data_IF_252905930025
#
_entry.id   IF_252905930025
#
_cell.length_a   1.000
_cell.length_b   1.000
_cell.length_c   1.000
_cell.angle_alpha   90.00
_cell.angle_beta   90.00
_cell.angle_gamma   90.00
#
_symmetry.space_group_name_H-M   'P 1'
#
loop_
_entity.id
_entity.type
_entity.pdbx_description
1 polymer ?
#
# COMPACT_ATOMS: atom_id res chain seq x y z
N UNK A 1 -7.51 7.15 -0.21
CA UNK A 1 -7.79 5.92 -0.39
C UNK A 1 -8.98 5.49 0.40
N UNK A 2 -8.97 5.24 1.74
CA UNK A 2 -9.76 4.81 2.40
C UNK A 2 -11.28 5.74 2.62
N UNK A 3 -11.03 6.97 2.72
CA UNK A 3 -12.44 7.56 2.69
C UNK A 3 -13.01 7.61 1.66
N UNK A 4 -12.12 7.66 0.46
CA UNK A 4 -13.18 7.65 -0.87
C UNK A 4 -13.85 6.43 -1.22
N UNK A 5 -13.34 5.54 -0.95
CA UNK A 5 -14.17 4.30 -0.95
C UNK A 5 -15.04 3.86 -0.01
N UNK A 6 -14.75 4.31 1.32
CA UNK A 6 -16.04 4.35 1.82
C UNK A 6 -17.43 5.28 1.63
N UNK A 7 -16.65 6.38 1.22
CA UNK A 7 -17.61 7.37 0.98
C UNK A 7 -18.17 7.17 -0.51
N UNK A 8 -17.87 6.39 -1.31
CA UNK A 8 -18.54 5.74 -2.80
C UNK A 8 -19.52 4.41 -1.97
N UNK A 9 -18.98 3.96 -1.20
CA UNK A 9 -20.03 2.55 -0.80
C UNK A 9 -21.32 3.28 0.00
N UNK A 10 -21.14 4.21 0.79
CA UNK A 10 -21.79 5.04 1.44
C UNK A 10 -23.13 5.95 0.71
N UNK A 11 -22.15 6.32 -0.21
CA UNK A 11 -22.86 6.97 -1.29
C UNK A 11 -23.93 5.96 -2.31
N UNK A 12 -23.59 4.70 -2.71
CA UNK A 12 -23.96 4.41 -3.30
C UNK A 12 -25.42 3.66 -2.42
N UNK A 13 -25.13 3.56 -1.09
CA UNK A 13 -26.16 3.09 0.18
C UNK A 13 -26.71 3.93 0.49
N UNK A 14 -27.01 4.97 -0.40
CA UNK A 14 -28.22 6.31 -0.55
C UNK A 14 -27.87 7.72 0.67
N UNK A 15 -26.64 7.25 1.31
CA UNK A 15 -26.04 8.68 2.03
C UNK A 15 -25.61 9.72 0.99
N UNK A 16 -25.61 10.67 1.76
CA UNK A 16 -25.11 11.93 1.15
C UNK A 16 -23.55 12.54 1.65
N UNK A 17 -23.00 12.37 1.02
CA UNK A 17 -21.59 12.11 1.73
C UNK A 17 -20.49 13.51 1.51
N UNK A 18 -19.95 13.66 2.37
CA UNK A 18 -18.48 14.84 2.18
C UNK A 18 -17.38 14.22 2.48
N UNK A 19 -16.18 13.95 1.60
CA UNK A 19 -15.07 13.97 1.87
C UNK A 19 -14.09 15.15 2.22
N UNK A 20 -13.73 15.16 2.97
CA UNK A 20 -12.94 16.71 2.89
C UNK A 20 -10.81 15.69 2.98
N UNK A 21 -10.13 16.50 1.88
CA UNK A 21 -9.05 15.90 1.87
C UNK A 21 -8.29 17.78 2.09
N UNK A 22 -7.38 16.75 2.84
CA UNK A 22 -6.16 18.58 3.04
C UNK A 22 -5.22 18.65 1.76
N UNK A 23 -4.81 17.91 1.06
CA UNK A 23 -4.08 17.92 0.19
C UNK A 23 -4.95 18.70 -1.35
N UNK A 24 -4.06 19.22 -2.12
CA UNK A 24 -4.87 19.38 -3.55
C UNK A 24 -5.18 18.63 -4.37
N UNK A 25 -4.15 17.01 -3.99
CA UNK A 25 -4.69 16.46 -5.30
C UNK A 25 -5.76 14.92 -3.83
N UNK A 26 -6.33 14.53 -4.49
CA UNK A 26 -7.17 13.49 -4.00
C UNK A 26 -6.49 12.22 -3.41
N UNK A 27 -6.98 11.25 -3.13
CA UNK A 27 -6.55 9.99 -3.14
C UNK A 27 -5.68 9.36 -2.10
N UNK A 28 -5.02 10.09 -1.31
CA UNK A 28 -3.75 9.59 -0.58
C UNK A 28 -2.72 8.94 -1.33
N UNK A 29 -2.42 7.48 -1.18
CA UNK A 29 -1.70 6.64 -1.65
C UNK A 29 -1.53 5.89 -3.01
N UNK A 30 -3.10 6.58 -3.94
CA UNK A 30 -3.36 6.91 -5.12
C UNK A 30 -3.05 8.08 -5.88
N UNK A 31 -2.70 9.15 -4.97
CA UNK A 31 -1.94 10.35 -5.66
C UNK A 31 -0.77 10.17 -6.57
N UNK A 32 -1.04 10.81 -7.46
CA UNK A 32 0.07 10.98 -8.82
C UNK A 32 0.71 12.02 -8.67
N UNK A 33 1.94 12.10 -9.59
CA UNK A 33 2.09 13.97 -9.61
C UNK A 33 2.92 13.93 -10.84
N UNK A 34 2.58 14.80 -11.63
CA UNK A 34 2.93 15.60 -13.20
C UNK A 34 4.22 15.94 -12.89
N UNK A 35 5.55 15.98 -13.27
CA UNK A 35 6.91 16.48 -13.25
C UNK A 35 7.61 16.28 -14.56
N UNK A 36 8.68 17.50 -15.08
CA UNK A 36 9.41 17.45 -16.26
C UNK A 36 8.60 16.59 -17.54
N UNK A 37 7.13 17.19 -17.52
CA UNK A 37 5.95 16.30 -18.77
C UNK A 37 5.98 14.54 -18.46
N UNK A 38 6.28 13.84 -17.45
CA UNK A 38 6.08 12.83 -16.98
C UNK A 38 4.80 12.44 -15.33
N UNK A 39 4.34 11.27 -15.79
CA UNK A 39 3.09 11.28 -14.43
C UNK A 39 4.34 9.81 -13.95
N UNK A 40 4.26 10.36 -12.75
CA UNK A 40 4.62 9.69 -11.49
C UNK A 40 3.83 8.75 -9.84
N UNK A 41 3.97 7.92 -10.23
CA UNK A 41 2.98 7.11 -8.49
C UNK A 41 3.76 7.47 -7.73
N UNK A 42 3.09 7.95 -6.10
CA UNK A 42 3.64 8.20 -4.99
C UNK A 42 3.69 6.98 -4.28
N UNK A 43 2.32 6.08 -4.34
CA UNK A 43 2.81 4.85 -3.67
C UNK A 43 2.29 3.51 -3.98
N UNK A 44 1.78 3.93 -5.17
CA UNK A 44 1.00 2.76 -5.91
C UNK A 44 1.71 2.53 -7.18
N UNK A 45 2.38 1.22 -7.28
CA UNK A 45 3.50 1.08 -8.84
C UNK A 45 2.91 -0.37 -8.94
N UNK A 46 2.49 -1.42 -8.16
CA UNK A 46 2.30 -2.51 -8.89
C UNK A 46 0.93 -2.65 -7.49
N UNK A 47 -0.01 -3.71 -7.84
CA UNK A 47 -1.23 -4.20 -6.82
C UNK A 47 -1.68 -5.91 -7.32
N UNK A 48 -1.92 -6.77 -6.62
CA UNK A 48 -2.35 -7.80 -6.61
C UNK A 48 -3.94 -7.68 -6.86
N UNK A 49 -4.71 -8.98 -6.49
CA UNK A 49 -5.83 -9.17 -6.14
C UNK A 49 -7.10 -8.40 -7.15
N UNK A 50 -6.56 -8.56 -8.61
CA UNK A 50 -7.64 -7.58 -9.30
C UNK A 50 -8.15 -8.87 -10.79
N UNK A 51 -8.25 -9.61 -10.25
CA UNK A 51 -8.27 -10.86 -10.88
C UNK A 51 -9.91 -11.13 -10.56
N UNK A 52 -11.08 -11.91 -11.27
CA UNK A 52 -12.16 -11.88 -11.18
C UNK A 52 -12.82 -12.28 -9.86
N UNK A 53 -12.17 -13.16 -9.23
CA UNK A 53 -12.67 -14.21 -8.11
C UNK A 53 -12.16 -13.21 -6.77
N UNK A 54 -11.23 -11.78 -7.09
CA UNK A 54 -10.87 -11.23 -5.54
C UNK A 54 -12.06 -9.75 -5.00
N UNK A 55 -11.87 -9.56 -3.99
CA UNK A 55 -12.54 -8.73 -3.69
C UNK A 55 -12.73 -7.20 -4.40
N UNK A 56 -11.66 -7.01 -4.40
CA UNK A 56 -11.35 -5.76 -5.31
C UNK A 56 -11.98 -5.61 -6.45
N UNK A 57 -12.13 -6.65 -7.61
CA UNK A 57 -12.36 -6.71 -8.50
C UNK A 57 -14.15 -6.84 -8.59
N UNK A 58 -14.81 -6.90 -7.62
CA UNK A 58 -16.35 -7.28 -6.85
C UNK A 58 -16.57 -5.54 -6.61
N UNK A 59 -15.76 -5.08 -5.89
CA UNK A 59 -16.51 -3.92 -5.42
C UNK A 59 -15.95 -2.64 -6.45
N UNK A 60 -15.63 -2.82 -7.27
CA UNK A 60 -15.24 -1.83 -8.52
C UNK A 60 -16.52 -2.48 -9.39
N UNK A 61 -16.63 -3.35 -9.73
CA UNK A 61 -18.22 -3.74 -10.55
C UNK A 61 -18.98 -2.86 -9.55
N UNK A 62 -19.51 -3.06 -9.04
CA UNK A 62 -20.51 -2.52 -7.83
C UNK A 62 -20.50 -1.54 -7.89
N UNK A 63 -19.49 -0.36 -7.59
CA UNK A 63 -19.31 0.93 -7.85
C UNK A 63 -19.33 1.66 -9.44
N UNK A 64 -19.47 0.10 -10.58
CA UNK A 64 -19.36 0.90 -11.77
C UNK A 64 -18.57 1.39 -12.20
N UNK A 65 -16.90 1.17 -11.67
CA UNK A 65 -15.95 1.82 -12.25
C UNK A 65 -15.49 0.98 -12.61
N UNK A 66 -15.05 -0.29 -12.76
CA UNK A 66 -13.89 -1.50 -12.75
C UNK A 66 -13.20 -1.41 -14.17
N UNK A 67 -14.40 -1.38 -15.46
CA UNK A 67 -14.00 -0.69 -16.53
C UNK A 67 -13.76 0.24 -17.06
N UNK A 68 -13.79 1.46 -16.20
CA UNK A 68 -13.11 3.00 -16.60
C UNK A 68 -11.53 2.91 -16.49
N UNK A 69 -11.04 1.67 -15.25
CA UNK A 69 -9.82 2.12 -15.13
C UNK A 69 -8.81 0.89 -16.38
N UNK A 70 -7.29 1.48 -16.56
CA UNK A 70 -6.71 1.24 -17.53
C UNK A 70 -5.50 0.63 -16.83
N UNK A 71 -5.77 -0.73 -16.77
CA UNK A 71 -5.11 -1.81 -15.80
C UNK A 71 -4.01 -2.75 -16.97
N UNK A 72 -2.80 -2.55 -17.01
CA UNK A 72 -1.98 -3.44 -17.89
C UNK A 72 -1.56 -5.24 -16.55
N UNK A 73 -2.16 -6.34 -16.71
CA UNK A 73 -1.24 -7.51 -16.21
C UNK A 73 0.12 -7.11 -16.11
N UNK A 74 0.71 -7.43 -15.70
CA UNK A 74 2.47 -7.67 -15.50
C UNK A 74 2.23 -9.64 -16.10
N UNK A 75 3.78 -9.37 -16.76
CA UNK A 75 4.27 -10.35 -17.52
C UNK A 75 4.27 -11.64 -16.68
N UNK A 76 3.36 -12.81 -17.33
CA UNK A 76 2.90 -14.08 -16.81
C UNK A 76 4.41 -15.11 -16.64
N UNK A 77 5.01 -14.66 -17.48
CA UNK A 77 6.05 -15.41 -17.36
C UNK A 77 7.75 -15.04 -16.32
N UNK A 78 7.27 -13.68 -16.34
CA UNK A 78 8.31 -13.04 -15.22
C UNK A 78 7.87 -12.52 -14.70
N UNK A 79 6.66 -12.57 -13.77
CA UNK A 79 6.11 -11.35 -13.58
C UNK A 79 7.05 -10.80 -11.76
N UNK A 80 7.90 -11.39 -11.53
CA UNK A 80 8.97 -10.63 -10.47
C UNK A 80 10.15 -11.19 -10.87
N UNK A 81 11.17 -10.27 -11.32
CA UNK A 81 12.58 -10.27 -11.53
C UNK A 81 13.43 -9.88 -9.78
N UNK A 82 13.76 -11.26 -9.21
CA UNK A 82 14.60 -11.63 -7.89
C UNK A 82 15.93 -11.35 -8.41
N UNK A 83 16.67 -10.67 -7.91
CA UNK A 83 18.33 -10.59 -8.04
C UNK A 83 18.71 -11.18 -6.53
N UNK A 84 19.86 -11.76 -6.62
CA UNK A 84 20.31 -11.93 -4.97
C UNK A 84 21.71 -11.36 -5.40
N UNK A 85 22.52 -11.31 -6.22
CA UNK A 85 23.55 -10.51 -6.63
C UNK A 85 23.74 -10.09 -8.12
N UNK A 86 24.81 -9.25 -8.47
CA UNK A 86 25.19 -8.46 -9.72
C UNK A 86 24.82 -9.60 -11.34
N UNK A 87 24.81 -11.05 -10.63
CA UNK A 87 25.45 -11.94 -11.58
C UNK A 87 24.18 -12.92 -11.80
N UNK A 88 22.88 -12.97 -10.71
CA UNK A 88 22.00 -13.95 -10.16
C UNK A 88 20.74 -13.44 -10.64
N UNK A 89 19.92 -13.25 -11.08
CA UNK A 89 19.02 -13.29 -11.09
C UNK A 89 17.53 -14.66 -11.32
N UNK A 90 16.85 -14.31 -11.16
CA UNK A 90 15.14 -15.52 -10.92
C UNK A 90 14.02 -14.79 -11.21
N UNK A 91 13.44 -15.10 -12.34
CA UNK A 91 12.42 -14.84 -12.85
C UNK A 91 11.38 -15.51 -12.91
N UNK A 92 10.42 -15.68 -11.51
CA UNK A 92 9.28 -15.61 -11.17
C UNK A 92 8.47 -15.69 -11.83
N UNK A 93 7.60 -17.01 -12.47
CA UNK A 93 6.07 -16.79 -12.73
C UNK A 93 4.84 -16.59 -12.35
N UNK A 94 3.99 -15.92 -12.58
CA UNK A 94 2.51 -16.22 -12.24
C UNK A 94 1.64 -17.44 -11.91
N UNK A 95 1.57 -17.90 -10.60
CA UNK A 95 0.59 -19.06 -10.37
C UNK A 95 1.32 -19.70 -9.65
N UNK A 96 0.76 -20.43 -8.87
CA UNK A 96 1.33 -21.28 -7.66
C UNK A 96 2.12 -22.62 -8.40
N UNK A 97 1.58 -23.15 -9.09
CA UNK A 97 1.97 -24.40 -9.35
C UNK A 97 3.49 -23.99 -11.01
N UNK A 98 3.43 -22.81 -11.56
CA UNK A 98 4.84 -22.04 -12.19
C UNK A 98 5.45 -21.87 -11.39
N UNK A 99 5.20 -21.27 -10.38
CA UNK A 99 6.12 -20.89 -9.44
C UNK A 99 6.94 -21.65 -8.61
N UNK A 100 6.39 -22.79 -8.22
CA UNK A 100 6.62 -23.72 -7.54
C UNK A 100 7.77 -25.03 -8.30
N UNK A 101 6.95 -24.90 -9.30
CA UNK A 101 7.89 -25.94 -10.22
C UNK A 101 9.16 -25.12 -11.21
N UNK A 102 9.36 -24.13 -11.17
CA UNK A 102 10.43 -22.99 -11.94
C UNK A 102 11.20 -23.10 -10.06
N UNK A 103 11.25 -22.90 -9.15
CA UNK A 103 11.72 -22.78 -7.84
C UNK A 103 12.45 -24.11 -7.26
N UNK A 104 11.54 -25.09 -7.78
CA UNK A 104 11.62 -26.57 -7.30
C UNK A 104 12.55 -27.43 -8.42
N UNK A 105 12.98 -26.83 -9.79
CA UNK A 105 13.93 -27.23 -10.70
C UNK A 105 15.49 -26.53 -10.05
N UNK A 106 15.20 -25.66 -9.98
CA UNK A 106 16.57 -24.84 -9.64
C UNK A 106 17.39 -24.64 -8.34
N UNK A 107 16.35 -25.58 -7.06
CA UNK A 107 16.08 -25.81 -5.79
C UNK A 107 15.90 -27.59 -5.27
N UNK A 108 16.18 -28.30 -6.32
CA UNK A 108 15.71 -29.55 -6.16
C UNK A 108 15.81 -30.34 -4.70
N UNK A 109 17.01 -30.32 -3.80
CA UNK A 109 17.90 -30.39 -2.51
C UNK A 109 15.73 -30.13 -1.38
N UNK A 110 15.12 -29.04 -2.00
CA UNK A 110 14.07 -28.22 -1.26
C UNK A 110 12.34 -28.31 -1.90
N UNK A 111 12.48 -29.18 -2.80
CA UNK A 111 10.96 -29.64 -3.31
C UNK A 111 9.90 -29.45 -2.75
N UNK A 112 10.25 -30.47 -2.03
CA UNK A 112 9.39 -31.34 -0.48
C UNK A 112 9.18 -29.59 0.61
N UNK A 113 10.22 -29.17 0.56
CA UNK A 113 9.92 -27.79 1.66
C UNK A 113 9.38 -26.94 0.77
N UNK A 114 9.51 -26.59 -0.26
CA UNK A 114 8.54 -25.61 -1.02
C UNK A 114 7.55 -25.61 -0.92
N UNK A 115 7.11 -27.09 -1.31
CA UNK A 115 5.98 -27.23 -2.07
C UNK A 115 5.14 -27.39 -0.44
N UNK A 116 5.49 -27.65 1.08
CA UNK A 116 4.86 -27.53 2.27
C UNK A 116 4.95 -26.17 3.04
N UNK A 117 5.58 -25.38 2.48
CA UNK A 117 6.38 -23.88 2.37
C UNK A 117 4.88 -23.10 2.03
N UNK A 118 4.43 -23.65 0.61
CA UNK A 118 3.46 -22.63 -0.24
C UNK A 118 2.30 -23.46 0.55
N UNK A 119 1.77 -24.65 0.52
CA UNK A 119 0.72 -24.91 1.25
C UNK A 119 0.10 -24.29 2.95
N UNK A 120 1.52 -24.09 3.23
CA UNK A 120 1.22 -23.09 4.95
C UNK A 120 0.86 -21.77 4.30
N UNK A 121 1.55 -20.92 2.85
CA UNK A 121 1.14 -20.04 3.04
C UNK A 121 -0.55 -19.75 2.65
N UNK A 122 -1.00 -20.63 1.41
CA UNK A 122 -2.49 -20.99 1.60
C UNK A 122 -3.35 -21.31 2.07
N UNK A 123 -2.91 -21.93 3.36
CA UNK A 123 -3.81 -22.40 4.56
C UNK A 123 -3.70 -21.07 5.07
N UNK A 124 -2.74 -20.29 5.88
CA UNK A 124 -3.36 -18.88 6.63
C UNK A 124 -3.98 -18.03 5.57
N UNK A 125 -3.54 -17.91 4.35
CA UNK A 125 -4.71 -16.73 3.22
C UNK A 125 -6.05 -17.38 3.28
N UNK A 126 -6.09 -18.66 3.63
CA UNK A 126 -7.22 -18.97 3.61
C UNK A 126 -8.40 -18.70 4.36
N UNK A 127 -7.56 -18.35 5.25
CA UNK A 127 -8.20 -17.77 7.33
C UNK A 127 -8.89 -16.83 6.83
N UNK A 128 -8.35 -15.51 5.85
CA UNK A 128 -8.78 -14.11 5.56
C UNK A 128 -10.42 -14.16 4.24
N UNK A 129 -11.34 -14.68 5.20
CA UNK A 129 -12.37 -14.72 4.15
C UNK A 129 -12.99 -13.97 3.79
N UNK A 130 -12.71 -12.11 3.98
CA UNK A 130 -13.13 -11.42 3.27
C UNK A 130 -12.43 -10.99 2.19
N UNK A 131 -11.14 -11.79 1.81
CA UNK A 131 -10.49 -11.44 0.54
C UNK A 131 -11.27 -12.21 -0.60
N UNK A 132 -12.06 -13.12 -0.13
CA UNK A 132 -13.10 -14.30 -0.77
C UNK A 132 -14.37 -13.87 -0.92
N UNK A 133 -14.50 -13.13 -0.42
CA UNK A 133 -15.91 -12.40 -0.25
C UNK A 133 -17.04 -13.27 0.55
N UNK A 134 -16.65 -14.23 1.75
CA UNK A 134 -16.58 -14.94 2.66
C UNK A 134 -17.28 -14.12 3.65
N UNK A 135 -18.07 -14.45 4.32
CA UNK A 135 -18.19 -13.77 5.67
C UNK A 135 -17.80 -14.85 6.62
N UNK A 136 -17.33 -14.51 7.93
CA UNK A 136 -16.85 -15.22 8.78
C UNK A 136 -17.18 -16.57 9.08
N UNK A 137 -15.93 -17.39 9.04
CA UNK A 137 -15.87 -18.99 9.31
C UNK A 137 -14.90 -19.22 10.51
N UNK A 138 -14.55 -20.35 10.64
CA UNK A 138 -13.55 -20.84 11.39
C UNK A 138 -12.23 -21.61 10.76
N UNK A 139 -11.18 -21.25 10.84
CA UNK A 139 -9.98 -21.93 10.40
C UNK A 139 -8.94 -22.63 11.39
N UNK A 140 -9.39 -23.81 12.05
CA UNK A 140 -8.70 -24.29 13.09
C UNK A 140 -7.49 -24.57 12.62
N UNK A 141 -6.98 -24.80 10.93
CA UNK A 141 -5.89 -25.48 10.60
C UNK A 141 -4.88 -24.25 10.23
N UNK A 142 -5.04 -22.99 10.22
CA UNK A 142 -4.43 -21.88 10.35
C UNK A 142 -4.05 -21.02 11.54
N UNK A 143 -4.59 -21.59 12.71
CA UNK A 143 -4.30 -21.33 14.44
C UNK A 143 -2.60 -22.39 14.15
N UNK A 144 -2.02 -23.03 13.39
CA UNK A 144 -0.79 -23.68 13.61
C UNK A 144 0.49 -22.94 13.30
N UNK A 145 -0.28 -21.61 12.70
CA UNK A 145 1.00 -20.70 12.40
C UNK A 145 0.75 -19.16 13.29
N UNK A 146 -0.15 -18.76 13.95
CA UNK A 146 -0.32 -17.76 14.65
C UNK A 146 0.74 -17.28 15.42
N UNK A 147 1.02 -15.62 15.42
CA UNK A 147 2.23 -15.48 16.03
C UNK A 147 3.47 -15.49 15.23
N UNK A 148 3.71 -16.51 14.47
CA UNK A 148 5.08 -16.77 13.53
C UNK A 148 5.25 -15.51 12.88
N UNK A 149 6.82 -14.79 12.59
CA UNK A 149 6.88 -14.48 11.58
C UNK A 149 7.17 -14.94 10.24
N UNK A 150 7.67 -14.69 9.30
CA UNK A 150 7.76 -14.99 8.02
C UNK A 150 9.24 -15.66 7.89
N UNK A 151 10.14 -15.18 8.80
CA UNK A 151 11.66 -16.15 8.91
C UNK A 151 11.14 -17.29 9.40
N UNK A 152 10.26 -17.05 10.61
CA UNK A 152 10.09 -18.55 11.54
C UNK A 152 9.67 -20.03 10.56
N UNK A 153 8.83 -19.18 9.55
CA UNK A 153 7.56 -19.72 8.68
C UNK A 153 8.78 -20.53 7.18
N UNK A 154 9.79 -19.72 6.93
CA UNK A 154 10.43 -20.46 6.12
C UNK A 154 11.70 -20.75 6.50
N UNK A 155 12.19 -21.23 7.42
CA UNK A 155 13.00 -21.64 8.56
C UNK A 155 12.29 -23.31 9.13
N UNK A 156 11.30 -23.37 9.12
CA UNK A 156 10.29 -24.88 9.39
C UNK A 156 10.82 -26.02 8.34
N UNK A 157 10.80 -25.47 6.74
CA UNK A 157 10.59 -25.93 5.65
C UNK A 157 11.69 -25.84 4.63
N UNK A 158 12.48 -24.88 4.95
CA UNK A 158 13.46 -24.18 3.67
C UNK A 158 14.86 -24.39 4.60
N UNK A 159 16.03 -24.95 4.45
CA UNK A 159 17.12 -25.06 4.60
C UNK A 159 18.13 -24.43 3.84
N UNK A 160 17.73 -24.06 2.71
CA UNK A 160 18.58 -23.03 1.89
C UNK A 160 18.26 -21.54 1.68
N UNK A 161 19.80 -20.89 1.97
CA UNK A 161 19.35 -19.77 2.28
C UNK A 161 19.68 -19.14 0.90
N UNK A 162 19.96 -19.20 0.05
CA UNK A 162 19.37 -18.35 -1.34
C UNK A 162 18.07 -18.63 -1.24
N UNK A 163 16.92 -19.32 -1.46
CA UNK A 163 16.03 -19.97 -1.70
C UNK A 163 15.04 -19.14 -0.51
N UNK A 164 15.73 -18.99 0.99
CA UNK A 164 15.04 -18.02 1.42
C UNK A 164 15.04 -16.61 1.44
N UNK A 165 16.34 -15.78 0.77
CA UNK A 165 16.59 -14.96 -0.36
C UNK A 165 15.49 -14.16 -1.09
N UNK A 166 15.64 -15.56 -2.22
CA UNK A 166 14.65 -15.18 -3.40
C UNK A 166 13.34 -15.55 -2.52
N UNK A 167 12.35 -15.45 -1.74
CA UNK A 167 11.32 -15.87 -1.34
C UNK A 167 10.98 -14.63 -0.49
N UNK A 168 12.06 -13.88 0.28
CA UNK A 168 11.99 -12.79 0.55
C UNK A 168 11.72 -11.67 -0.08
N UNK A 169 11.42 -11.56 -1.72
CA UNK A 169 11.02 -10.37 -2.01
C UNK A 169 10.36 -9.73 -2.08
N UNK A 170 9.29 -10.14 -1.53
CA UNK A 170 7.86 -9.63 -1.11
C UNK A 170 7.90 -8.25 0.02
N UNK A 171 9.35 -8.34 0.74
CA UNK A 171 9.47 -7.75 2.11
C UNK A 171 9.10 -6.25 2.11
N UNK A 172 9.82 -5.23 0.54
CA UNK A 172 9.24 -4.15 0.79
C UNK A 172 7.97 -3.55 0.42
N UNK A 173 6.80 -4.45 0.26
CA UNK A 173 5.43 -4.23 0.29
C UNK A 173 4.81 -4.67 1.82
N UNK A 174 5.84 -4.80 2.51
CA UNK A 174 5.44 -5.29 3.71
C UNK A 174 6.59 -4.30 4.82
N UNK A 175 7.14 -3.45 4.12
CA UNK A 175 7.89 -2.61 4.86
C UNK A 175 8.76 -3.12 6.02
N UNK A 176 8.83 -4.08 6.63
CA UNK A 176 9.98 -4.70 7.53
C UNK A 176 10.47 -5.92 6.85
N UNK A 177 11.88 -6.34 7.59
CA UNK A 177 12.64 -7.86 7.29
C UNK A 177 11.64 -8.81 7.62
N UNK A 178 12.36 -10.03 7.14
CA UNK A 178 11.14 -11.43 7.10
C UNK A 178 11.49 -12.01 8.77
N UNK A 179 11.98 -10.97 9.86
CA UNK A 179 12.12 -11.73 10.81
C UNK A 179 11.32 -10.47 11.55
N UNK A 180 10.52 -9.92 11.34
CA UNK A 180 9.65 -9.14 11.80
C UNK A 180 8.07 -9.32 10.87
N UNK A 181 7.79 -9.65 10.20
CA UNK A 181 6.89 -9.46 9.35
C UNK A 181 6.01 -10.62 10.02
N UNK A 182 5.05 -10.36 9.94
CA UNK A 182 3.91 -11.81 10.27
C UNK A 182 3.80 -12.27 9.52
N UNK A 183 3.68 -13.54 9.11
CA UNK A 183 3.05 -14.38 8.23
C UNK A 183 1.49 -14.48 7.78
N UNK A 184 0.65 -13.66 8.33
CA UNK A 184 -0.79 -13.43 8.13
C UNK A 184 -0.93 -12.51 7.20
N UNK A 185 0.44 -11.40 7.65
CA UNK A 185 0.01 -10.37 6.05
C UNK A 185 0.85 -10.67 4.91
N UNK A 186 2.03 -11.64 4.86
CA UNK A 186 3.00 -12.38 4.19
C UNK A 186 2.23 -12.98 3.42
N UNK A 187 1.54 -14.09 3.96
CA UNK A 187 0.76 -14.74 3.26
C UNK A 187 -0.30 -15.01 2.34
N UNK A 188 -1.10 -13.54 2.71
CA UNK A 188 -2.17 -12.74 1.89
C UNK A 188 -1.87 -11.78 0.58
N UNK A 189 -0.35 -11.30 1.10
CA UNK A 189 0.11 -10.88 0.08
C UNK A 189 1.02 -11.62 -1.13
N UNK A 190 1.51 -12.47 -0.53
CA UNK A 190 1.98 -13.77 -1.74
C UNK A 190 0.77 -14.42 -2.25
N UNK A 191 -0.23 -14.72 -2.19
CA UNK A 191 -1.28 -15.43 -2.58
C UNK A 191 -1.93 -13.99 -3.38
N UNK A 192 -2.32 -13.30 -2.89
CA UNK A 192 -2.64 -11.99 -4.04
C UNK A 192 -1.42 -12.09 -5.41
N UNK A 193 -0.40 -11.72 -5.34
CA UNK A 193 0.33 -11.48 -6.46
C UNK A 193 1.12 -12.56 -6.93
N UNK A 194 1.03 -13.70 -6.09
CA UNK A 194 0.82 -15.21 -7.17
C UNK A 194 -0.15 -15.39 -8.12
N UNK A 195 -1.63 -14.76 -7.71
CA UNK A 195 -3.04 -15.01 -8.64
C UNK A 195 -2.43 -13.66 -9.82
N UNK A 196 -1.64 -12.49 -9.82
CA UNK A 196 -1.37 -12.14 -10.75
C UNK A 196 -0.88 -10.69 -9.80
N UNK A 197 -0.44 -10.00 -10.70
CA UNK A 197 0.28 -8.13 -10.40
C UNK A 197 -0.01 -7.91 -11.41
N UNK A 198 -0.55 -6.60 -11.31
CA UNK A 198 -1.18 -5.63 -12.45
C UNK A 198 -0.71 -4.07 -11.71
N UNK A 199 -0.58 -3.49 -12.75
CA UNK A 199 -0.16 -1.70 -12.51
C UNK A 199 -0.92 -0.69 -13.57
N UNK A 200 -1.47 0.22 -13.17
CA UNK A 200 -2.26 1.28 -13.84
C UNK A 200 -1.63 1.54 -14.60
N UNK A 201 -2.35 1.92 -15.87
CA UNK A 201 -1.61 2.56 -17.23
C UNK A 201 -1.23 4.28 -16.81
N UNK A 202 -0.06 4.43 -16.95
CA UNK A 202 0.15 6.46 -16.52
C UNK A 202 0.43 6.63 -15.76
N UNK A 203 -1.02 6.52 -14.91
CA UNK A 203 -0.99 6.49 -13.00
C UNK A 203 -2.25 6.06 -12.19
N UNK A 204 -1.73 5.93 -11.22
CA UNK A 204 -2.97 5.10 -10.15
C UNK A 204 -4.20 6.46 -9.79
N UNK A 205 -4.00 7.32 -10.29
CA UNK A 205 -5.10 8.75 -9.56
C UNK A 205 -6.17 8.67 -10.47
N UNK A 206 -7.01 7.93 -11.43
CA UNK A 206 -7.37 7.42 -12.63
C UNK A 206 -8.38 7.08 -11.47
N UNK A 207 -8.00 5.87 -10.56
CA UNK A 207 -8.74 5.40 -9.36
C UNK A 207 -10.04 6.11 -8.17
N UNK A 208 -8.74 7.43 -7.79
CA UNK A 208 -9.29 7.75 -6.81
C UNK A 208 -10.32 9.10 -7.86
N UNK A 209 -10.18 9.23 -9.18
CA UNK A 209 -10.91 9.95 -9.68
C UNK A 209 -12.45 9.46 -9.93
N UNK A 210 -12.14 8.18 -10.53
CA UNK A 210 -13.23 7.77 -10.63
C UNK A 210 -14.52 7.19 -9.21
N UNK A 211 -13.37 7.05 -8.25
CA UNK A 211 -14.23 6.82 -6.73
C UNK A 211 -14.83 7.94 -6.60
N UNK A 212 -14.40 9.43 -6.94
CA UNK A 212 -14.98 10.94 -6.87
C UNK A 212 -16.08 10.96 -7.61
N UNK A 213 -16.15 10.62 -8.67
CA UNK A 213 -17.10 10.63 -9.86
C UNK A 213 -18.43 9.46 -9.14
N UNK A 214 -18.03 8.97 -8.93
CA UNK A 214 -19.06 7.57 -7.59
C UNK A 214 -19.71 8.83 -6.84
N UNK A 215 -18.63 9.44 -5.73
CA UNK A 215 -19.54 10.28 -4.76
C UNK A 215 -20.27 11.44 -5.32
N UNK A 216 -19.68 12.12 -6.54
CA UNK A 216 -20.58 12.88 -6.89
C UNK A 216 -22.03 13.13 -7.97
N UNK A 217 -21.91 11.67 -8.42
CA UNK A 217 -23.32 10.85 -9.05
C UNK A 217 -24.36 10.80 -8.13
N UNK A 218 -23.95 10.63 -7.00
CA UNK A 218 -25.12 10.01 -5.37
C UNK A 218 -25.41 11.45 -5.14
N UNK A 219 -24.99 12.70 -5.43
CA UNK A 219 -25.01 14.26 -5.01
C UNK A 219 -24.30 14.05 -3.81
N UNK A 220 -23.25 13.58 -3.51
CA UNK A 220 -22.04 13.95 -2.59
C UNK A 220 -20.82 15.00 -3.13
N UNK A 221 -19.97 14.81 -2.20
CA UNK A 221 -19.19 15.53 -2.61
C UNK A 221 -17.62 15.70 -1.96
N UNK A 222 -16.35 15.53 -2.96
CA UNK A 222 -15.31 16.05 -2.57
C UNK A 222 -14.37 16.75 -2.75
N UNK A 223 -13.78 17.61 -1.42
CA UNK A 223 -13.57 18.45 -1.42
C UNK A 223 -11.74 18.68 -0.52
N UNK A 224 -11.22 19.01 -1.96
CA UNK A 224 -9.52 19.27 -1.45
C UNK A 224 -9.19 20.77 -0.98
N UNK A 225 -8.34 20.69 -0.27
CA UNK A 225 -7.43 22.31 0.47
C UNK A 225 -8.67 22.40 1.33
N UNK A 226 -9.12 21.22 2.45
CA UNK A 226 -9.72 21.34 3.35
C UNK A 226 -9.32 20.26 4.74
N UNK A 227 -8.48 20.64 4.72
CA UNK A 227 -7.80 19.73 6.07
C UNK A 227 -8.00 20.26 7.91
N UNK A 228 -8.40 19.39 7.88
CA UNK A 228 -9.36 19.26 9.20
C UNK A 228 -7.76 19.46 10.51
N UNK A 229 -8.62 20.50 11.16
CA UNK A 229 -7.52 21.17 12.12
C UNK A 229 -8.16 21.03 13.52
N UNK A 230 -9.44 20.55 14.32
CA UNK A 230 -10.36 20.49 14.96
C UNK A 230 -11.53 18.99 14.62
N UNK A 231 -11.83 18.45 15.76
CA UNK A 231 -13.04 17.96 15.85
C UNK A 231 -13.56 17.66 17.20
N UNK A 232 -14.36 18.83 17.38
CA UNK A 232 -15.65 19.28 18.58
C UNK A 232 -16.38 18.09 19.03
N UNK A 233 -16.13 17.20 20.39
CA UNK A 233 -16.65 16.35 20.83
C UNK A 233 -16.86 16.61 21.72
N UNK A 234 -18.31 16.46 22.55
CA UNK A 234 -19.35 17.25 23.43
C UNK A 234 -20.26 15.23 24.17
N UNK A 235 -19.75 15.27 25.38
CA UNK A 235 -20.50 13.94 25.71
C UNK A 235 -20.91 12.79 25.11
N UNK A 236 -19.67 12.50 24.61
CA UNK A 236 -19.44 11.47 23.68
C UNK A 236 -20.17 10.85 22.29
N UNK A 237 -19.96 12.53 21.84
CA UNK A 237 -21.08 12.74 20.57
C UNK A 237 -20.56 13.71 19.79
N UNK A 238 -20.02 13.66 18.24
CA UNK A 238 -18.94 14.56 17.91
C UNK A 238 -20.26 15.35 16.92
N UNK A 239 -20.12 16.62 17.42
CA UNK A 239 -20.67 18.01 17.05
C UNK A 239 -20.65 18.69 15.99
N UNK A 240 -19.27 18.82 15.64
CA UNK A 240 -18.87 18.97 14.29
C UNK A 240 -16.99 19.20 14.00
N UNK A 241 -16.61 19.45 12.41
CA UNK A 241 -15.15 19.08 12.65
C UNK A 241 -15.13 20.91 11.99
N UNK A 242 -13.99 21.40 12.21
CA UNK A 242 -13.32 22.98 11.97
C UNK A 242 -12.11 22.17 10.64
N UNK A 243 -11.97 22.89 9.59
CA UNK A 243 -11.26 23.17 8.67
C UNK A 243 -9.80 24.22 8.80
N UNK A 244 -8.59 24.67 8.41
CA UNK A 244 -7.89 25.15 8.47
C UNK A 244 -8.12 26.56 8.35
N UNK A 245 -9.17 27.01 7.25
CA UNK A 245 -9.50 28.13 6.55
C UNK A 245 -10.91 28.78 7.67
N UNK A 246 -11.16 27.87 8.64
CA UNK A 246 -12.21 28.25 9.88
C UNK A 246 -13.36 27.70 9.12
N UNK A 247 -13.80 26.86 8.13
CA UNK A 247 -15.30 26.36 7.75
C UNK A 247 -15.43 25.25 8.69
N UNK A 248 -16.66 25.24 9.13
CA UNK A 248 -17.35 24.37 9.82
C UNK A 248 -18.32 23.44 8.99
N UNK A 249 -18.15 22.04 9.18
CA UNK A 249 -18.64 21.29 8.89
C UNK A 249 -19.53 20.19 10.09
N UNK A 250 -20.70 19.84 9.73
CA UNK A 250 -21.35 19.12 10.63
C UNK A 250 -22.31 17.94 9.49
N UNK A 251 -22.34 17.06 10.83
CA UNK A 251 -23.15 15.37 9.76
C UNK A 251 -23.35 14.82 11.36
N UNK A 252 -24.02 13.20 10.53
CA UNK A 252 -24.97 12.86 11.51
C UNK A 252 -23.95 12.02 12.28
N UNK A 253 -23.13 11.32 10.95
CA UNK A 253 -21.75 10.63 10.84
C UNK A 253 -20.59 11.31 10.35
N UNK A 254 -19.73 10.09 11.41
CA UNK A 254 -18.16 10.82 10.88
C UNK A 254 -17.34 10.07 10.52
N UNK A 255 -16.80 9.89 9.71
CA UNK A 255 -15.54 8.73 9.48
C UNK A 255 -13.95 9.14 9.31
N UNK A 256 -13.48 8.51 9.90
CA UNK A 256 -11.89 9.17 10.14
C UNK A 256 -11.02 8.18 9.32
N UNK A 257 -10.82 8.76 8.31
CA UNK A 257 -9.18 8.04 7.10
C UNK A 257 -7.93 8.53 7.12
N UNK A 258 -7.60 8.66 8.60
CA UNK A 258 -6.30 9.42 8.78
C UNK A 258 -5.82 8.39 9.92
N UNK A 259 -4.43 8.27 10.03
CA UNK A 259 -3.82 7.83 10.82
C UNK A 259 -4.24 7.97 12.32
N UNK A 260 -4.36 6.97 13.29
CA UNK A 260 -5.26 6.86 14.70
C UNK A 260 -4.18 8.09 15.58
N UNK A 261 -2.66 8.41 15.48
CA UNK A 261 -2.67 9.22 16.09
C UNK A 261 -2.88 11.14 15.64
N UNK A 262 -3.09 11.28 14.76
CA UNK A 262 -3.59 11.86 13.82
C UNK A 262 -5.46 12.69 14.29
N UNK A 263 -5.90 11.61 13.97
CA UNK A 263 -7.34 11.71 14.99
C UNK A 263 -7.36 12.12 16.65
N UNK A 264 -6.13 11.49 17.21
CA UNK A 264 -6.01 11.31 18.77
C UNK A 264 -5.68 13.10 19.18
N UNK A 265 -4.84 13.61 17.84
CA UNK A 265 -4.42 15.41 18.05
C UNK A 265 -5.28 15.96 17.73
N UNK A 266 -6.40 16.13 17.01
CA UNK A 266 -7.43 16.56 16.31
C UNK A 266 -8.78 16.30 17.05
N UNK A 267 -8.87 16.14 18.40
CA UNK A 267 -10.00 15.04 18.87
C UNK A 267 -10.02 15.97 20.19
N UNK A 268 -11.29 16.86 20.52
CA UNK A 268 -11.31 17.64 21.89
C UNK A 268 -11.20 17.06 23.14
N UNK A 269 -11.64 15.59 22.97
CA UNK A 269 -11.68 14.71 24.13
C UNK A 269 -11.09 12.97 24.03
N UNK A 270 -11.13 12.41 24.38
CA UNK A 270 -10.58 11.01 24.47
C UNK A 270 -11.93 10.15 24.01
N UNK A 271 -11.45 10.30 22.30
CA UNK A 271 -12.58 9.43 21.14
C UNK A 271 -12.14 7.75 21.23
N UNK A 272 -11.29 7.24 21.92
CA UNK A 272 -10.65 5.96 21.40
C UNK A 272 -10.31 5.34 23.10
N UNK A 273 -9.91 4.34 23.42
CA UNK A 273 -10.08 3.88 24.92
C UNK A 273 -8.34 3.96 25.51
N UNK A 274 -7.84 4.70 26.57
CA UNK A 274 -6.43 4.93 27.00
C UNK A 274 -5.74 3.70 26.89
N UNK A 275 -6.15 2.26 26.29
CA UNK A 275 -5.18 0.98 26.26
C UNK A 275 -4.93 1.25 24.80
N UNK A 276 -5.86 1.67 24.17
CA UNK A 276 -5.57 1.98 22.65
C UNK A 276 -4.64 2.87 22.01
N UNK A 277 -4.68 4.01 22.87
CA UNK A 277 -4.04 5.39 22.81
C UNK A 277 -2.44 4.76 22.61
N UNK A 278 -2.32 4.13 23.76
CA UNK A 278 -1.17 3.78 24.52
C UNK A 278 -0.64 3.13 24.03
N UNK A 279 -1.58 1.75 23.04
CA UNK A 279 -1.08 0.98 22.02
C UNK A 279 -0.58 1.09 20.78
N UNK A 280 -1.32 2.26 20.04
CA UNK A 280 -0.58 3.31 18.96
C UNK A 280 0.49 4.18 19.36
N UNK A 281 0.70 4.83 19.98
CA UNK A 281 1.76 5.39 20.72
C UNK A 281 3.15 4.71 21.03
N UNK A 282 2.93 3.28 21.30
CA UNK A 282 4.07 2.32 21.70
C UNK A 282 4.40 2.16 20.36
N UNK A 283 4.17 2.06 19.44
CA UNK A 283 4.58 1.69 18.05
C UNK A 283 5.08 2.48 17.22
N UNK A 284 6.33 2.50 17.54
CA UNK A 284 7.33 3.29 16.56
C UNK A 284 7.60 2.71 15.70
N UNK A 285 7.30 3.43 14.21
CA UNK A 285 7.68 2.71 12.92
C UNK A 285 8.84 3.42 12.48
N UNK A 286 9.95 2.99 12.51
CA UNK A 286 10.90 3.81 11.74
C UNK A 286 11.40 3.58 10.43
N UNK A 287 10.82 2.83 9.73
CA UNK A 287 10.93 2.01 8.20
C UNK A 287 10.02 2.88 7.37
N UNK A 288 11.01 3.61 6.58
CA UNK A 288 9.82 4.11 5.92
C UNK A 288 10.72 4.00 4.08
N UNK A 289 10.65 4.86 2.91
CA UNK A 289 11.61 4.20 2.04
C UNK A 289 12.09 6.35 1.49
N UNK A 290 13.50 5.74 0.32
CA UNK A 290 13.59 6.76 -0.43
C UNK A 290 12.82 6.77 -1.98
N UNK A 291 12.23 7.69 -2.23
CA UNK A 291 11.34 7.39 -3.72
C UNK A 291 12.14 7.82 -4.19
N UNK A 292 12.38 7.43 -5.28
CA UNK A 292 13.32 8.39 -6.56
C UNK A 292 12.41 7.82 -7.85
N UNK A 293 12.29 8.96 -8.64
CA UNK A 293 11.65 9.02 -9.43
C UNK A 293 12.05 9.56 -10.88
N UNK A 294 12.42 8.97 -11.63
CA UNK A 294 12.99 9.10 -13.28
C UNK A 294 12.06 9.17 -14.02
N UNK A 295 12.52 10.66 -15.06
CA UNK A 295 12.41 10.91 -16.15
C UNK A 295 13.49 9.89 -17.17
N UNK A 296 13.47 9.42 -18.43
CA UNK A 296 14.09 8.81 -19.16
C UNK A 296 14.66 9.20 -20.16
N UNK A 297 15.70 8.99 -20.84
CA UNK A 297 15.54 9.63 -22.81
C UNK A 297 15.11 8.51 -23.29
N UNK A 298 14.76 9.41 -24.75
CA UNK A 298 14.23 8.60 -25.05
C UNK A 298 14.87 7.75 -26.01
N UNK A 299 14.08 6.09 -25.96
CA UNK A 299 15.57 4.69 -26.64
C UNK A 299 16.24 5.03 -25.50
N UNK A 300 16.82 4.43 -24.66
CA UNK A 300 17.92 4.28 -23.81
C UNK A 300 17.52 3.38 -22.63
N UNK A 301 16.17 2.93 -22.47
CA UNK A 301 16.04 1.74 -21.44
C UNK A 301 14.38 1.28 -21.62
N UNK A 302 14.78 -0.17 -22.30
CA UNK A 302 13.32 -0.83 -22.46
C UNK A 302 12.20 -0.97 -21.56
N UNK A 303 11.46 -1.35 -21.82
CA UNK A 303 9.89 -1.25 -20.67
C UNK A 303 9.96 -2.88 -20.51
N UNK A 304 9.99 -2.39 -19.10
CA UNK A 304 10.68 -3.67 -18.62
C UNK A 304 8.84 -4.12 -17.75
N UNK A 305 7.92 -4.73 -18.30
CA UNK A 305 6.88 -5.24 -17.32
C UNK A 305 6.61 -6.25 -16.75
N UNK A 306 7.75 -6.35 -15.72
CA UNK A 306 8.12 -6.92 -14.52
C UNK A 306 8.24 -5.82 -13.26
N UNK A 307 8.00 -6.86 -12.47
CA UNK A 307 8.56 -5.94 -10.75
C UNK A 307 9.71 -6.23 -10.80
N UNK A 308 10.59 -5.86 -10.31
CA UNK A 308 12.49 -5.77 -9.96
C UNK A 308 12.62 -5.47 -8.69
N UNK A 309 13.15 -6.73 -8.02
CA UNK A 309 13.74 -6.61 -6.37
C UNK A 309 15.18 -6.59 -6.89
N UNK A 310 15.96 -5.76 -6.29
CA UNK A 310 17.39 -5.78 -6.10
C UNK A 310 17.42 -6.13 -4.63
N UNK A 311 18.77 -6.81 -4.30
CA UNK A 311 19.38 -6.81 -3.14
C UNK A 311 19.76 -5.26 -2.47
N UNK A 312 19.51 -5.22 -1.16
CA UNK A 312 20.02 -3.54 -0.40
C UNK A 312 21.34 -3.77 -0.23
N UNK A 313 22.20 -2.83 -0.61
CA UNK A 313 23.93 -3.24 -0.15
C UNK A 313 23.92 -2.50 1.38
N UNK A 314 24.13 -3.44 1.98
CA UNK A 314 24.75 -3.14 3.73
C UNK A 314 22.77 -3.08 4.22
N UNK A 315 22.59 -4.16 4.16
CA UNK A 315 21.23 -4.33 5.43
C UNK A 315 21.18 -3.79 6.01
N UNK A 316 20.48 -3.15 6.83
CA UNK A 316 19.92 -2.72 7.56
C UNK A 316 19.07 -3.42 8.44
N UNK A 317 19.06 -4.06 9.98
CA UNK A 317 18.31 -4.76 10.80
C UNK A 317 16.79 -4.02 11.14
N UNK A 318 15.74 -5.29 10.28
CA UNK A 318 14.00 -4.67 10.63
C UNK A 318 13.67 -3.54 9.31
N UNK A 319 15.29 -3.38 8.10
CA UNK A 319 14.36 -3.00 6.70
C UNK A 319 13.78 -4.01 5.98
N UNK A 320 13.36 -3.93 5.23
CA UNK A 320 13.36 -4.55 4.14
C UNK A 320 14.36 -4.92 3.72
N UNK A 321 14.56 -5.79 2.27
CA UNK A 321 15.97 -6.76 2.42
C UNK A 321 16.30 -6.66 0.63
N UNK A 322 15.01 -5.79 -0.01
CA UNK A 322 15.06 -5.34 -1.36
C UNK A 322 15.13 -3.98 -1.34
N UNK A 323 15.31 -3.70 -2.91
CA UNK A 323 15.05 -1.74 -3.46
C UNK A 323 13.70 -2.67 -4.31
N UNK A 324 12.96 -1.79 -4.66
CA UNK A 324 11.96 -2.29 -5.51
C UNK A 324 11.80 -1.05 -6.78
N UNK A 325 11.85 -1.70 -8.13
CA UNK A 325 12.66 -0.57 -8.91
C UNK A 325 11.15 -1.03 -10.25
N UNK A 326 10.71 -0.24 -10.43
CA UNK A 326 9.51 -0.74 -11.94
C UNK A 326 9.38 0.59 -13.03
N UNK A 327 9.11 -0.03 -13.98
CA UNK A 327 8.69 0.88 -15.20
C UNK A 327 7.33 1.38 -15.69
N UNK A 328 6.74 2.08 -15.03
CA UNK A 328 5.72 2.37 -14.98
C UNK A 328 4.88 1.99 -16.73
N UNK A 329 4.11 1.65 -16.81
CA UNK A 329 3.54 1.69 -17.80
C UNK A 329 2.90 2.60 -18.58
N UNK A 330 2.34 2.90 -19.54
CA UNK A 330 1.95 4.00 -20.32
C UNK A 330 0.56 3.40 -21.19
N UNK A 331 -0.08 3.95 -21.48
CA UNK A 331 -1.59 3.66 -22.37
C UNK A 331 -1.21 3.28 -23.70
N UNK A 332 -0.18 3.79 -24.25
CA UNK A 332 0.46 3.91 -25.82
C UNK A 332 2.12 3.41 -25.65
N UNK A 333 2.14 2.69 -24.66
CA UNK A 333 3.36 1.86 -24.26
C UNK A 333 4.19 0.80 -25.49
N UNK A 334 5.15 1.52 -25.81
CA UNK A 334 5.94 0.80 -26.89
C UNK A 334 6.94 0.25 -26.20
N UNK A 335 8.41 0.03 -26.86
CA UNK A 335 8.91 -0.90 -26.63
C UNK A 335 10.30 -0.49 -25.20
N UNK A 336 10.30 1.45 -24.98
CA UNK A 336 10.79 1.60 -24.42
C UNK A 336 10.38 3.04 -23.38
N UNK A 337 11.12 2.60 -22.13
CA UNK A 337 10.03 3.02 -21.12
C UNK A 337 10.51 4.39 -21.12
N UNK A 338 9.27 5.44 -20.75
CA UNK A 338 9.21 6.76 -20.54
C UNK A 338 9.78 7.24 -19.21
N UNK A 339 9.44 6.56 -17.98
CA UNK A 339 9.76 6.46 -16.46
C UNK A 339 10.59 5.40 -15.69
N UNK A 340 11.24 5.56 -14.90
CA UNK A 340 11.38 4.66 -13.49
C UNK A 340 10.94 4.90 -12.35
N UNK A 341 10.55 4.16 -11.72
CA UNK A 341 10.35 4.30 -10.13
C UNK A 341 11.30 3.13 -9.23
N UNK A 342 12.26 4.01 -8.06
CA UNK A 342 13.05 3.24 -7.25
C UNK A 342 12.61 3.79 -5.84
N UNK A 343 12.07 2.11 -5.20
CA UNK A 343 11.48 2.71 -3.94
C UNK A 343 12.98 1.82 -3.30
N UNK A 344 13.58 2.70 -2.21
CA UNK A 344 15.01 2.09 -1.72
C UNK A 344 14.48 1.93 -0.18
N UNK A 345 14.42 1.50 0.74
CA UNK A 345 14.31 1.18 2.03
C UNK A 345 15.20 2.31 2.72
N UNK A 346 14.44 2.66 3.53
CA UNK A 346 15.52 3.53 4.71
C UNK A 346 14.41 3.83 6.20
N UNK A 347 15.27 4.54 7.41
CA UNK A 347 15.13 5.07 8.40
C UNK A 347 14.52 6.39 8.42
N UNK A 348 13.41 6.71 8.82
CA UNK A 348 12.76 7.86 9.25
C UNK A 348 13.67 8.91 10.02
N UNK A 349 14.74 8.27 10.57
CA UNK A 349 15.28 8.53 11.86
C UNK A 349 16.78 9.29 11.11
N UNK A 350 17.23 8.93 9.51
CA UNK A 350 18.35 9.36 8.58
C UNK A 350 17.51 10.67 8.17
N UNK A 351 17.17 11.40 8.35
CA UNK A 351 15.97 12.54 7.68
C UNK A 351 15.28 13.19 9.05
N UNK A 352 14.81 12.79 10.01
CA UNK A 352 14.41 12.97 11.29
C UNK A 352 15.09 14.81 11.42
N UNK A 353 16.28 14.77 11.71
CA UNK A 353 16.65 16.15 12.18
C UNK A 353 16.28 17.39 11.24
N UNK A 354 15.79 17.14 10.15
CA UNK A 354 15.06 18.32 8.98
C UNK A 354 13.61 18.68 9.17
N UNK A 355 13.33 17.45 10.07
CA UNK A 355 11.49 17.67 10.14
C UNK A 355 10.79 18.04 10.73
N UNK A 356 11.14 19.39 11.90
CA UNK A 356 10.82 20.71 11.47
C UNK A 356 10.09 21.41 11.09
N UNK A 357 11.20 21.53 9.95
CA UNK A 357 10.97 22.10 8.77
C UNK A 357 9.59 22.34 8.15
N UNK A 358 8.65 22.85 7.15
CA UNK A 358 7.42 22.63 6.11
C UNK A 358 8.39 22.33 5.01
N UNK A 359 7.71 20.86 4.14
CA UNK A 359 7.93 20.59 2.99
C UNK A 359 8.06 22.20 2.44
N UNK A 360 9.45 22.52 1.55
CA UNK A 360 9.87 23.79 0.64
C UNK A 360 10.62 24.81 1.49
N UNK A 361 10.69 24.48 2.45
CA UNK A 361 11.21 25.63 3.92
C UNK A 361 12.78 24.96 4.10
N UNK A 362 12.88 23.83 4.09
CA UNK A 362 13.93 22.41 4.07
C UNK A 362 15.33 23.44 3.59
N UNK A 363 16.48 23.20 4.27
CA UNK A 363 17.93 23.76 4.01
C UNK A 363 18.61 23.39 3.22
N UNK A 364 19.35 23.75 2.66
CA UNK A 364 20.30 23.47 1.32
C UNK A 364 21.16 21.71 1.64
N UNK A 365 21.56 21.74 3.02
CA UNK A 365 22.16 20.73 3.50
C UNK A 365 20.79 19.30 3.28
N UNK A 366 19.64 19.66 3.34
CA UNK A 366 18.56 18.52 3.66
C UNK A 366 18.47 18.27 1.27
N UNK A 367 18.82 18.78 0.78
CA UNK A 367 18.53 19.09 -1.02
C UNK A 367 19.91 17.91 -1.08
N UNK A 368 20.70 18.90 -0.29
CA UNK A 368 22.48 17.61 -0.54
C UNK A 368 22.05 16.48 -0.37
N UNK A 369 21.85 16.40 0.78
CA UNK A 369 22.01 14.78 1.43
C UNK A 369 21.21 13.61 0.64
N UNK A 370 19.40 14.44 0.42
CA UNK A 370 18.59 13.45 -0.40
C UNK A 370 18.71 13.37 -2.06
N UNK A 371 20.07 14.37 -2.82
CA UNK A 371 20.50 14.23 -4.04
C UNK A 371 21.57 13.15 -3.75
N UNK A 372 22.29 13.25 -2.49
CA UNK A 372 23.41 12.68 -2.55
C UNK A 372 22.85 10.88 -2.60
N UNK A 373 21.94 10.69 -1.58
CA UNK A 373 21.46 9.42 -1.10
C UNK A 373 20.78 8.85 -2.45
N UNK A 374 20.12 9.71 -3.65
CA UNK A 374 19.53 9.11 -4.67
C UNK A 374 20.62 8.97 -5.88
N UNK A 375 21.65 9.32 -5.92
CA UNK A 375 22.84 9.00 -6.44
C UNK A 375 23.51 7.67 -6.30
N UNK A 376 23.84 7.58 -5.24
CA UNK A 376 24.24 6.31 -4.64
C UNK A 376 23.09 5.13 -5.00
N UNK A 377 21.96 5.33 -4.73
CA UNK A 377 21.30 4.10 -5.24
C UNK A 377 21.03 3.90 -6.52
N UNK A 378 21.03 5.38 -7.58
CA UNK A 378 20.93 5.09 -8.97
C UNK A 378 22.36 4.58 -9.41
N UNK A 379 23.69 4.70 -8.80
CA UNK A 379 24.92 4.23 -8.58
C UNK A 379 25.09 2.49 -8.82
N UNK A 380 24.13 2.05 -7.65
CA UNK A 380 24.05 0.88 -7.29
C UNK A 380 23.33 -0.07 -7.91
N UNK A 381 22.22 0.28 -8.25
CA UNK A 381 20.97 0.08 -9.23
C UNK A 381 21.71 -0.02 -10.67
N UNK A 382 22.62 0.70 -11.44
CA UNK A 382 23.08 0.60 -12.28
C UNK A 382 24.50 -0.49 -11.88
N UNK A 383 24.81 -1.43 -11.01
CA UNK A 383 25.38 -2.45 -11.31
C UNK A 383 24.73 -3.93 -12.08
N UNK A 384 23.00 -3.11 -12.11
CA UNK A 384 22.29 -4.43 -12.72
C UNK A 384 21.64 -3.91 -13.66
N UNK A 385 21.07 -2.91 -13.96
CA UNK A 385 20.39 -2.32 -15.14
C UNK A 385 21.54 -1.21 -15.45
N UNK A 386 21.83 -0.70 -16.96
CA UNK A 386 22.14 0.94 -17.32
C UNK A 386 21.57 1.94 -17.14
N UNK A 387 20.61 2.54 -15.89
CA UNK A 387 20.09 3.00 -15.50
C UNK A 387 21.02 4.39 -15.69
N UNK A 388 21.95 5.04 -14.91
CA UNK A 388 23.02 6.06 -15.16
C UNK A 388 22.59 6.95 -16.26
N UNK A 389 22.88 5.77 -16.95
CA UNK A 389 23.23 6.40 -18.64
C UNK A 389 21.30 7.15 -19.43
N UNK A 390 20.97 6.56 -18.62
CA UNK A 390 19.26 6.47 -19.31
C UNK A 390 18.56 7.61 -18.70
N UNK A 391 19.23 8.25 -17.36
CA UNK A 391 18.16 9.30 -16.32
C UNK A 391 18.36 10.57 -17.53
N UNK A 392 17.25 11.08 -17.42
CA UNK A 392 17.02 12.19 -18.01
C UNK A 392 17.18 13.22 -17.17
N UNK A 393 15.86 13.38 -16.05
CA UNK A 393 15.39 14.09 -14.84
C UNK A 393 15.49 12.82 -13.77
N UNK A 394 15.52 14.03 -12.45
CA UNK A 394 14.96 13.05 -11.00
C UNK A 394 14.43 14.04 -10.25
N UNK A 395 13.58 13.22 -9.62
CA UNK A 395 13.00 13.80 -8.49
C UNK A 395 13.00 12.86 -6.99
N UNK A 396 13.18 13.08 -5.60
CA UNK A 396 12.99 12.25 -4.77
C UNK A 396 12.14 12.46 -3.97
N UNK A 397 11.62 11.90 -3.18
CA UNK A 397 11.08 11.52 -2.44
C UNK A 397 11.49 11.38 -1.21
N UNK A 398 11.76 11.46 0.29
CA UNK A 398 11.76 11.29 1.48
C UNK A 398 11.04 10.46 2.53
N UNK A 399 11.25 10.28 3.29
CA UNK A 399 10.23 9.77 5.12
C UNK A 399 9.43 10.97 4.99
N UNK A 400 10.13 12.63 4.91
CA UNK A 400 9.99 13.94 5.57
C UNK A 400 8.75 13.60 4.35
N UNK A 401 8.88 13.54 3.13
CA UNK A 401 7.52 13.80 2.02
C UNK A 401 6.40 12.64 2.21
N UNK A 402 6.44 11.40 2.33
CA UNK A 402 5.73 10.82 2.82
C UNK A 402 4.70 11.18 4.09
N UNK A 403 5.64 11.50 5.15
CA UNK A 403 5.20 11.59 6.25
C UNK A 403 3.52 13.17 5.86
N UNK A 404 4.75 14.36 5.19
CA UNK A 404 3.95 15.57 4.66
C UNK A 404 2.87 15.55 4.17
N UNK A 405 2.68 14.60 2.78
CA UNK A 405 1.54 14.12 2.33
C UNK A 405 0.68 13.10 2.42
N UNK A 406 1.22 12.26 3.51
CA UNK A 406 0.26 10.69 3.58
C UNK A 406 -0.33 11.32 5.27
N UNK A 407 0.53 12.39 5.87
CA UNK A 407 -0.09 11.98 7.26
C UNK A 407 0.66 10.98 7.91
N UNK A 408 1.40 10.23 7.55
CA UNK A 408 1.98 9.45 8.09
C UNK A 408 2.85 9.80 9.27
N UNK A 409 2.59 8.89 10.45
CA UNK A 409 3.77 9.07 11.43
C UNK A 409 5.03 8.31 10.96
N UNK A 410 5.96 9.70 11.52
CA UNK A 410 7.51 9.24 10.78
C UNK A 410 7.86 8.65 9.32
N UNK A 411 6.24 9.46 8.43
CA UNK A 411 6.83 8.49 6.64
C UNK A 411 6.35 7.06 6.83
N UNK A 412 5.84 6.51 7.71
CA UNK A 412 5.25 5.09 7.48
C UNK A 412 4.67 4.96 6.47
N UNK A 413 5.12 3.80 4.74
CA UNK A 413 4.60 3.47 3.67
C UNK A 413 3.26 2.70 4.50
N UNK A 414 3.27 1.72 5.50
CA UNK A 414 2.21 0.75 5.87
C UNK A 414 1.76 1.51 7.38
N UNK A 415 0.12 0.51 7.53
CA UNK A 415 0.20 0.83 8.53
C UNK A 415 0.83 -0.09 9.52
N UNK A 416 1.24 0.01 11.07
CA UNK A 416 1.39 -0.70 11.95
C UNK A 416 1.04 -2.29 12.09
N UNK A 417 1.75 -3.48 11.95
CA UNK A 417 1.35 -4.57 11.46
C UNK A 417 1.03 -5.22 13.02
N UNK A 418 -0.31 -5.94 13.38
CA UNK A 418 -0.44 -5.86 14.60
C UNK A 418 -1.22 -4.97 15.34
N UNK A 419 -1.84 -3.76 14.79
CA UNK A 419 -1.78 -2.41 15.13
C UNK A 419 -3.53 -2.73 15.07
N UNK A 420 -4.76 -3.44 15.21
CA UNK A 420 -5.85 -3.53 15.20
C UNK A 420 -6.58 -2.38 15.80
N UNK A 421 -6.68 -1.44 15.21
CA UNK A 421 -7.87 -0.62 16.16
C UNK A 421 -9.58 -1.08 15.99
N UNK A 422 -9.87 -0.22 16.78
CA UNK A 422 -11.64 -1.15 16.92
C UNK A 422 -12.29 -0.11 16.01
N UNK A 423 -13.04 0.12 14.94
CA UNK A 423 -13.48 0.38 13.49
C UNK A 423 -14.80 1.68 14.56
N UNK A 424 -15.91 0.95 15.35
CA UNK A 424 -16.18 1.85 16.60
C UNK A 424 -15.08 2.70 17.26
N UNK A 425 -15.57 4.06 17.44
CA UNK A 425 -14.86 5.04 18.54
C UNK A 425 -15.36 4.55 19.65
N UNK A 426 -15.48 5.64 20.97
CA UNK A 426 -16.18 5.50 22.54
C UNK A 426 -17.34 6.60 22.06
N UNK A 427 -17.04 7.53 20.93
CA UNK A 427 -18.52 8.15 20.73
C UNK A 427 -19.47 7.70 19.68
N UNK A 428 -20.45 7.74 19.92
CA UNK A 428 -21.70 7.40 19.15
C UNK A 428 -21.39 7.56 17.42
N UNK A 429 -20.92 8.29 17.08
CA UNK A 429 -21.32 8.73 15.83
C UNK A 429 -20.13 9.29 14.90
N UNK A 430 -18.71 8.76 15.35
CA UNK A 430 -17.40 8.66 14.82
C UNK A 430 -17.18 7.30 14.74
N UNK A 431 -16.44 6.64 13.40
CA UNK A 431 -15.86 5.93 12.69
C UNK A 431 -14.79 5.82 12.61
N UNK A 432 -13.84 4.52 12.52
CA UNK A 432 -12.74 4.77 11.72
C UNK A 432 -12.59 3.75 10.35
N UNK A 433 -12.07 4.34 9.41
CA UNK A 433 -11.77 3.46 8.06
C UNK A 433 -10.09 3.64 7.59
N UNK A 434 -10.35 3.12 6.54
CA UNK A 434 -8.69 2.57 5.72
C UNK A 434 -7.74 1.76 6.65
N UNK A 435 -6.40 2.02 6.07
CA UNK A 435 -5.08 0.87 6.66
C UNK A 435 -5.06 0.71 8.10
N UNK A 436 -5.39 1.63 8.88
CA UNK A 436 -4.72 1.63 10.15
C UNK A 436 -6.02 0.49 10.89
N UNK A 437 -6.87 0.24 10.37
CA UNK A 437 -8.16 -0.69 11.23
C UNK A 437 -7.64 -2.05 10.77
N UNK A 438 -7.45 -2.65 9.98
CA UNK A 438 -7.37 -4.17 9.61
C UNK A 438 -6.47 -4.53 8.70
N UNK A 439 -6.51 -3.91 7.36
CA UNK A 439 -5.94 -4.38 6.11
C UNK A 439 -5.23 -3.82 5.36
N UNK A 440 -4.07 -3.01 5.04
CA UNK A 440 -3.47 -2.63 4.24
C UNK A 440 -3.51 -2.91 2.61
N UNK A 441 -2.65 -1.63 1.70
CA UNK A 441 -2.86 -1.82 -0.06
C UNK A 441 -3.95 -1.57 -0.52
N UNK A 442 -3.90 -1.64 -1.48
CA UNK A 442 -5.10 -1.63 -2.80
C UNK A 442 -6.75 -2.70 -2.15
N UNK A 443 -5.91 -3.94 -1.66
CA UNK A 443 -6.10 -4.94 -1.99
C UNK A 443 -7.26 -5.20 0.09
N UNK A 444 -6.53 -4.74 0.51
CA UNK A 444 -7.08 -4.57 2.10
C UNK A 444 -7.71 -3.42 2.68
N UNK A 445 -7.23 -2.37 2.06
CA UNK A 445 -8.15 -1.17 2.30
C UNK A 445 -9.75 -1.07 1.77
N UNK A 446 -10.14 -1.77 0.73
CA UNK A 446 -11.78 -2.04 0.63
C UNK A 446 -12.15 -2.65 1.17
N UNK A 447 -11.54 -3.32 1.64
CA UNK A 447 -12.49 -4.90 2.67
C UNK A 447 -12.51 -3.85 4.03
N UNK A 448 -11.79 -3.01 4.73
CA UNK A 448 -12.22 -2.32 6.00
C UNK A 448 -13.31 -1.55 5.46
N UNK A 449 -13.24 -0.67 3.80
CA UNK A 449 -14.01 0.02 3.63
C UNK A 449 -15.52 -0.19 3.65
N UNK A 450 -15.44 -1.61 3.37
CA UNK A 450 -17.20 -2.53 3.43
C UNK A 450 -17.40 -2.63 4.57
N UNK A 451 -16.65 -2.83 5.36
CA UNK A 451 -17.36 -3.35 6.75
C UNK A 451 -17.31 -1.86 7.36
N UNK A 452 -16.95 -0.79 7.25
CA UNK A 452 -16.96 0.83 7.88
C UNK A 452 -18.39 1.41 7.37
N UNK A 453 -18.61 0.72 5.90
CA UNK A 453 -20.05 1.34 5.53
C UNK A 453 -21.20 0.78 6.44
N UNK A 454 -20.77 -0.69 5.78
CA UNK A 454 -21.96 -1.77 7.04
C UNK A 454 -22.26 -1.28 8.38
N UNK A 455 -20.67 -0.71 9.31
CA UNK A 455 -21.38 -0.51 10.56
C UNK A 455 -21.89 0.82 10.13
N UNK A 456 -21.84 1.76 9.21
CA UNK A 456 -22.44 3.27 9.45
C UNK A 456 -24.05 3.11 8.97
N UNK A 457 -24.34 2.64 7.94
CA UNK A 457 -25.11 2.59 7.38
C UNK A 457 -26.31 1.52 7.87
N UNK A 458 -25.59 0.53 8.53
CA UNK A 458 -26.62 -0.45 9.12
C UNK A 458 -27.15 -1.65 7.90
N UNK A 459 -26.85 -1.24 6.45
CA UNK A 459 -27.06 -2.68 5.48
C UNK A 459 -25.86 -3.12 5.18
N UNK A 460 -27.15 -4.18 4.77
CA UNK A 460 -25.59 -5.88 4.39
C UNK A 460 -24.98 -5.23 2.41
N UNK A 461 -23.77 -4.53 2.76
CA UNK A 461 -23.52 -4.44 1.45
C UNK A 461 -22.36 -5.62 1.16
N UNK A 462 -22.27 -6.20 1.53
CA UNK A 462 -21.55 -7.57 0.92
C UNK A 462 -22.31 -7.96 0.32
N UNK A 463 -22.81 -8.92 0.34
CA UNK A 463 -24.23 -9.20 -0.55
C UNK A 463 -23.94 -8.88 -1.70
N UNK A 464 -24.47 -7.83 -2.43
CA UNK A 464 -24.93 -6.75 -3.50
C UNK A 464 -23.41 -6.58 -4.23
N UNK A 465 -22.02 -6.67 -3.53
CA UNK A 465 -20.85 -6.67 -3.66
C UNK A 465 -20.02 -8.06 -4.32
N UNK A 466 -20.66 -9.10 -3.54
CA UNK A 466 -20.56 -10.20 -4.14
C UNK A 466 -21.40 -10.90 -5.38
N UNK A 467 -22.69 -9.99 -6.04
CA UNK A 467 -23.69 -10.65 -6.85
C UNK A 467 -23.22 -9.60 -8.35
N UNK A 468 -22.35 -8.47 -7.81
CA UNK A 468 -21.82 -7.75 -8.91
C UNK A 468 -20.75 -8.52 -9.77
N UNK A 469 -19.63 -9.13 -8.85
CA UNK A 469 -18.93 -10.02 -9.61
C UNK A 469 -19.43 -11.34 -10.07
N UNK A 470 -20.87 -11.44 -10.09
CA UNK A 470 -21.06 -13.25 -11.08
C UNK A 470 -22.05 -12.24 -12.36
#
# INVERSE_FOLDING_TARGET
MGGLITGALLACAGSRVTVLEKNAIIGGGLQSFKRHGAWFNTGMHNFGGFGEQWALSHMLRYLGIKDELHVLPVDAEAQEIVWTDPTHSYRLPRGREAFEQYLGTLFPAQKDGLHRYLDALYTIADSFDLYYLRRSQTHPESRAYEGMTVEQLMRRFISDEELIRVLSYLTPLCGHSIDRVSVSVHSMLTVLYLDGEYRFEDNAFQLAQALRTVIERHSGQVIALAEVSDITVHDGHVEKVTTTDGREWTADTYIAAVAPSVLFALSTEDVVRKVSRRRSDSFAVDSSALSIYLRLKEHTFPFINSTIFLPVPNHQEGLPHYILLTTPPTQHQGEWAHTMEILVPCRYSDFAKWGERPAGERPKDYQAYKHQRAQEAIDYVSQFYPVRQAVDQMTVGTPLTIRDYYYSPNGALFSQQGLFMPMRTRTDNLFFTGQSILYHGLCGVPLTAILTAEAVSGKDLLTPIIQAGQ
#
